data_IF_723624289328
#
_entry.id   IF_723624289328
#
_cell.length_a   1.000
_cell.length_b   1.000
_cell.length_c   1.000
_cell.angle_alpha   90.00
_cell.angle_beta   90.00
_cell.angle_gamma   90.00
#
_symmetry.space_group_name_H-M   'P 1'
#
loop_
_entity.id
_entity.type
_entity.pdbx_description
1 polymer ?
#
# COMPACT_ATOMS: atom_id res chain seq x y z
N UNK A 1 -30.04 34.74 -0.54
CA UNK A 1 -29.70 33.66 -1.77
C UNK A 1 -28.74 33.65 -2.25
N UNK A 2 -27.34 33.19 -1.91
CA UNK A 2 -26.59 32.76 -2.20
C UNK A 2 -26.32 32.26 -3.63
N UNK A 3 -26.10 32.58 -4.59
CA UNK A 3 -25.90 31.76 -5.85
C UNK A 3 -24.51 31.23 -5.49
N UNK A 4 -24.75 29.75 -5.51
CA UNK A 4 -23.21 28.91 -4.82
C UNK A 4 -22.36 29.06 -6.14
N UNK A 5 -21.81 29.60 -6.53
CA UNK A 5 -20.12 29.49 -7.42
C UNK A 5 -20.37 27.72 -7.74
N UNK A 6 -20.32 27.53 -8.66
CA UNK A 6 -19.99 26.05 -9.33
C UNK A 6 -18.74 25.92 -9.50
N UNK A 7 -18.32 24.77 -9.25
CA UNK A 7 -17.01 24.16 -9.11
C UNK A 7 -16.55 24.18 -10.74
N UNK A 8 -17.14 24.51 -11.68
CA UNK A 8 -16.71 24.23 -13.00
C UNK A 8 -16.51 25.67 -13.84
N UNK A 9 -16.65 27.03 -13.14
CA UNK A 9 -16.52 28.44 -13.69
C UNK A 9 -15.41 28.85 -13.79
N UNK A 10 -14.49 28.46 -14.34
CA UNK A 10 -13.10 29.10 -14.65
C UNK A 10 -12.25 29.53 -14.00
N UNK A 11 -11.26 28.37 -13.43
CA UNK A 11 -10.46 28.62 -12.54
C UNK A 11 -8.71 28.59 -13.37
N UNK A 12 -7.96 29.46 -12.99
CA UNK A 12 -6.43 29.01 -13.56
C UNK A 12 -5.66 30.52 -14.94
N UNK A 13 -6.30 31.77 -14.60
CA UNK A 13 -5.15 32.38 -15.05
C UNK A 13 -4.61 33.16 -14.06
N UNK A 14 -3.37 32.81 -14.02
CA UNK A 14 -2.19 33.30 -12.79
C UNK A 14 -1.61 31.94 -12.01
N UNK A 15 -1.23 30.64 -12.41
CA UNK A 15 0.56 31.21 -12.27
C UNK A 15 1.63 30.19 -13.29
N UNK A 16 0.46 28.95 -14.65
CA UNK A 16 0.96 27.93 -15.39
C UNK A 16 1.44 28.50 -16.81
N UNK A 17 1.67 29.89 -17.15
CA UNK A 17 1.64 30.24 -18.55
C UNK A 17 0.66 30.02 -19.33
N UNK A 18 -0.78 30.20 -18.79
CA UNK A 18 -1.84 30.17 -20.08
C UNK A 18 -2.35 31.47 -20.28
N UNK A 19 -2.68 31.60 -21.21
CA UNK A 19 -3.25 32.49 -22.15
C UNK A 19 -4.72 32.79 -21.92
N UNK A 20 -5.49 31.84 -21.93
CA UNK A 20 -7.12 31.76 -21.46
C UNK A 20 -7.41 30.57 -20.30
N UNK A 21 -8.75 31.01 -19.72
CA UNK A 21 -9.15 30.33 -18.77
C UNK A 21 -10.02 29.09 -19.06
N UNK A 22 -8.95 27.82 -19.32
CA UNK A 22 -9.50 26.53 -19.68
C UNK A 22 -10.59 25.66 -18.44
N UNK A 23 -11.45 25.19 -19.04
CA UNK A 23 -12.42 24.06 -18.49
C UNK A 23 -11.61 22.95 -17.59
N UNK A 24 -11.89 22.26 -16.60
CA UNK A 24 -10.93 20.93 -16.49
C UNK A 24 -10.91 20.09 -17.17
N UNK A 25 -11.72 19.87 -18.21
CA UNK A 25 -11.68 18.88 -19.17
C UNK A 25 -10.91 19.10 -20.70
N UNK A 26 -10.18 20.80 -20.64
CA UNK A 26 -9.65 21.70 -21.81
C UNK A 26 -8.34 21.75 -21.12
N UNK A 27 -7.65 21.29 -20.21
CA UNK A 27 -6.16 21.47 -20.01
C UNK A 27 -4.95 20.42 -20.48
N UNK A 28 -4.71 20.79 -21.24
CA UNK A 28 -3.59 19.96 -21.71
C UNK A 28 -2.98 18.53 -20.90
N UNK A 29 -3.43 17.58 -21.56
CA UNK A 29 -2.70 16.34 -21.00
C UNK A 29 -0.98 16.58 -21.14
N UNK A 30 -0.86 16.58 -19.33
CA UNK A 30 0.71 16.97 -19.07
C UNK A 30 0.74 17.78 -18.04
N UNK A 31 -0.49 18.54 -17.95
CA UNK A 31 -0.34 19.66 -16.63
C UNK A 31 -1.41 19.11 -15.49
N UNK A 32 -2.23 17.99 -15.81
CA UNK A 32 -2.81 17.16 -14.88
C UNK A 32 -2.26 15.94 -14.81
N UNK A 33 -2.09 15.25 -13.99
CA UNK A 33 -1.80 13.63 -13.83
C UNK A 33 -2.92 13.25 -12.99
N UNK A 34 -3.92 12.92 -13.96
CA UNK A 34 -4.54 11.69 -13.85
C UNK A 34 -4.56 10.41 -12.93
N UNK A 35 -5.31 10.46 -12.00
CA UNK A 35 -4.54 8.84 -11.20
C UNK A 35 -5.08 8.10 -11.33
N UNK A 36 -6.12 7.80 -12.39
CA UNK A 36 -7.01 6.83 -13.18
C UNK A 36 -7.27 6.70 -14.44
N UNK A 37 -7.05 5.60 -15.44
CA UNK A 37 -6.86 5.52 -16.60
C UNK A 37 -8.59 5.19 -16.74
N UNK A 38 -9.27 5.82 -18.01
CA UNK A 38 -10.82 5.20 -17.91
C UNK A 38 -11.93 5.63 -16.49
N UNK A 39 -13.15 4.89 -16.77
CA UNK A 39 -14.09 5.79 -16.05
C UNK A 39 -13.90 5.39 -14.28
N UNK A 40 -14.04 6.18 -13.51
CA UNK A 40 -14.21 5.91 -11.91
C UNK A 40 -15.61 5.49 -11.11
N UNK A 41 -16.53 5.51 -11.86
CA UNK A 41 -17.58 5.73 -11.68
C UNK A 41 -18.05 4.51 -10.09
N UNK A 42 -17.23 3.56 -10.44
CA UNK A 42 -17.11 2.25 -9.32
C UNK A 42 -15.91 1.84 -8.88
N UNK A 43 -15.39 2.77 -8.84
CA UNK A 43 -13.51 2.61 -8.17
C UNK A 43 -13.05 2.20 -6.90
N UNK A 44 -14.00 3.37 -5.83
CA UNK A 44 -14.45 2.93 -4.59
C UNK A 44 -14.99 1.44 -4.26
N UNK A 45 -15.67 0.71 -4.92
CA UNK A 45 -16.22 -0.32 -4.78
C UNK A 45 -15.13 -1.66 -5.37
N UNK A 46 -14.38 -1.23 -6.13
CA UNK A 46 -12.99 -1.68 -6.87
C UNK A 46 -11.88 -2.13 -5.40
N UNK A 47 -11.58 -3.57 -5.84
CA UNK A 47 -10.27 -3.56 -4.72
C UNK A 47 -9.09 -2.64 -5.26
N UNK A 48 -8.02 -2.15 -4.53
CA UNK A 48 -6.93 -1.38 -5.33
C UNK A 48 -6.35 -2.14 -6.24
N UNK A 49 -6.03 -3.56 -7.00
CA UNK A 49 -5.15 -4.74 -7.66
C UNK A 49 -6.05 -4.31 -8.85
N UNK A 50 -7.39 -4.09 -8.82
CA UNK A 50 -8.36 -4.19 -9.50
C UNK A 50 -8.49 -2.84 -10.05
N UNK A 51 -8.02 -1.95 -9.70
CA UNK A 51 -8.68 -0.01 -10.10
C UNK A 51 -7.63 0.17 -11.46
N UNK A 52 -8.43 0.60 -12.60
CA UNK A 52 -7.71 1.01 -13.83
C UNK A 52 -6.63 2.42 -13.48
N UNK A 53 -4.98 2.24 -12.58
CA UNK A 53 -4.58 3.27 -12.20
C UNK A 53 -3.79 3.74 -13.37
N UNK A 54 -3.80 5.15 -13.43
CA UNK A 54 -2.77 5.67 -14.82
C UNK A 54 -1.30 5.14 -14.43
N UNK A 55 -0.28 5.18 -15.81
CA UNK A 55 1.54 4.97 -15.66
C UNK A 55 1.67 5.92 -14.67
N UNK A 56 1.18 6.83 -14.40
CA UNK A 56 2.08 8.04 -13.16
C UNK A 56 1.12 8.14 -11.91
N UNK A 57 0.68 7.04 -11.59
CA UNK A 57 0.38 6.64 -10.35
C UNK A 57 0.85 6.56 -9.37
N UNK A 58 1.24 6.92 -7.97
CA UNK A 58 2.49 6.20 -7.07
C UNK A 58 2.19 4.47 -6.57
N UNK A 59 0.65 3.77 -7.01
CA UNK A 59 0.74 2.87 -6.98
C UNK A 59 0.81 1.58 -7.72
N UNK A 60 1.40 2.19 -8.94
CA UNK A 60 2.43 1.52 -9.90
C UNK A 60 4.20 1.87 -9.48
N UNK A 61 4.55 2.91 -8.55
CA UNK A 61 5.64 2.92 -8.50
C UNK A 61 6.21 2.27 -7.28
N UNK A 62 7.10 1.55 -7.56
CA UNK A 62 8.07 0.25 -6.69
C UNK A 62 9.13 1.25 -5.76
N UNK A 63 9.03 0.87 -4.67
CA UNK A 63 10.27 1.06 -3.48
C UNK A 63 10.81 0.08 -3.18
N UNK A 64 11.01 -0.91 -3.51
CA UNK A 64 11.28 -2.72 -3.23
C UNK A 64 12.72 -2.31 -3.27
N UNK A 65 13.23 -1.43 -3.57
CA UNK A 65 14.96 -1.32 -3.94
C UNK A 65 15.84 -0.68 -3.03
N UNK A 66 14.23 0.04 -1.56
CA UNK A 66 14.89 0.76 -0.50
C UNK A 66 15.31 -0.54 0.47
N UNK A 67 15.21 -1.67 0.66
CA UNK A 67 15.74 -2.72 1.50
C UNK A 67 16.36 -3.87 1.46
N UNK A 68 17.11 -3.28 2.59
CA UNK A 68 18.38 -4.38 3.09
C UNK A 68 17.59 -5.66 3.17
N UNK A 69 16.51 -5.58 4.52
CA UNK A 69 15.97 -6.43 5.07
C UNK A 69 14.36 -6.41 4.50
N UNK A 70 13.92 -7.49 4.61
CA UNK A 70 12.29 -7.13 4.40
C UNK A 70 11.37 -8.51 5.42
N UNK A 71 10.68 -8.21 5.72
CA UNK A 71 9.50 -9.69 7.09
C UNK A 71 9.02 -10.26 5.92
N UNK A 72 9.85 -11.68 6.75
CA UNK A 72 8.79 -13.12 5.83
C UNK A 72 7.29 -13.27 6.71
N UNK A 73 6.25 -13.63 6.08
CA UNK A 73 5.02 -14.15 6.78
C UNK A 73 4.95 -15.32 7.06
N UNK A 74 4.98 -16.01 7.66
CA UNK A 74 4.55 -17.47 7.53
C UNK A 74 2.95 -17.64 8.24
N UNK A 75 2.18 -18.21 7.50
CA UNK A 75 0.58 -18.02 7.23
C UNK A 75 0.19 -19.29 8.79
N UNK A 76 1.04 -20.35 8.50
CA UNK A 76 0.61 -21.57 9.59
C UNK A 76 0.68 -21.10 11.42
N UNK A 77 1.50 -20.18 11.60
CA UNK A 77 1.39 -19.36 12.84
C UNK A 77 0.33 -18.48 13.05
N UNK A 78 0.28 -17.85 11.88
CA UNK A 78 -0.98 -16.26 11.86
C UNK A 78 -1.92 -16.37 12.38
N UNK A 79 -2.65 -16.45 13.51
CA UNK A 79 -4.03 -15.86 14.11
C UNK A 79 -5.08 -14.86 13.48
N UNK A 80 -4.57 -14.10 12.41
CA UNK A 80 -5.24 -13.28 11.18
C UNK A 80 -5.61 -11.87 12.52
N UNK A 81 -5.29 -11.51 13.48
CA UNK A 81 -5.02 -10.32 14.32
C UNK A 81 -5.05 -9.20 14.01
N UNK A 82 -4.34 -9.08 12.75
CA UNK A 82 -4.88 -7.80 11.91
C UNK A 82 -3.87 -6.28 12.86
N UNK A 83 -3.15 -6.81 13.83
CA UNK A 83 -1.90 -5.79 13.89
C UNK A 83 -0.47 -5.49 12.87
N UNK A 84 -0.32 -6.08 12.23
CA UNK A 84 0.65 -6.19 11.28
C UNK A 84 -0.26 -4.82 10.58
N UNK A 85 -1.44 -5.39 9.91
CA UNK A 85 -2.27 -4.41 9.21
C UNK A 85 -2.13 -2.86 9.94
N UNK A 86 -2.97 -2.97 10.98
CA UNK A 86 -3.23 -1.36 11.12
C UNK A 86 -2.15 -0.91 11.48
N UNK A 87 -0.52 -1.26 11.80
CA UNK A 87 0.25 -0.43 12.54
C UNK A 87 1.32 -0.69 11.64
N UNK A 88 1.06 -0.68 10.03
CA UNK A 88 2.11 -0.69 8.92
C UNK A 88 2.14 0.86 8.44
N UNK A 89 2.94 1.62 8.25
CA UNK A 89 2.65 2.71 7.89
C UNK A 89 2.49 2.88 6.48
N UNK A 90 3.04 2.01 6.06
CA UNK A 90 2.97 2.16 4.17
C UNK A 90 1.79 1.06 3.47
N UNK A 91 0.96 0.77 4.57
CA UNK A 91 -0.29 0.22 3.78
C UNK A 91 0.34 -1.59 3.32
N UNK A 92 1.28 -1.71 3.54
CA UNK A 92 2.33 -2.49 2.97
C UNK A 92 1.66 -4.27 2.36
N UNK A 93 0.47 -4.28 3.59
CA UNK A 93 0.02 -5.68 4.66
C UNK A 93 -1.24 -5.75 3.93
N UNK A 94 -1.09 -7.05 2.73
CA UNK A 94 -2.58 -7.47 2.21
C UNK A 94 -3.16 -7.92 3.00
N UNK A 95 -4.48 -7.37 3.38
CA UNK A 95 -5.65 -8.07 4.19
C UNK A 95 -6.78 -7.92 3.44
N UNK A 96 -7.60 -8.83 3.33
CA UNK A 96 -9.18 -9.03 2.97
C UNK A 96 -9.69 -9.99 3.80
N UNK A 97 -11.22 -9.27 4.28
CA UNK A 97 -12.10 -10.38 5.20
C UNK A 97 -11.72 -10.92 6.60
N UNK A 98 -10.98 -9.88 6.81
CA UNK A 98 -10.01 -10.55 8.15
C UNK A 98 -9.13 -11.23 8.31
N UNK A 99 -8.41 -11.57 7.39
CA UNK A 99 -7.09 -12.54 6.73
C UNK A 99 -5.72 -11.76 5.98
N UNK A 100 -4.89 -12.03 6.79
CA UNK A 100 -3.82 -11.55 6.27
C UNK A 100 -3.31 -12.46 5.52
N UNK A 101 -3.30 -12.12 3.94
CA UNK A 101 -3.01 -13.14 2.93
C UNK A 101 -1.03 -12.60 2.79
N UNK A 102 -0.85 -11.90 2.74
CA UNK A 102 0.36 -11.29 2.65
C UNK A 102 1.11 -10.14 2.44
N UNK A 103 2.17 -9.88 1.99
CA UNK A 103 2.75 -8.62 2.03
C UNK A 103 3.15 -8.43 0.57
N UNK A 104 2.85 -6.75 0.29
CA UNK A 104 3.25 -5.81 -0.87
C UNK A 104 4.57 -5.70 -0.87
N UNK A 105 5.35 -6.71 -1.57
CA UNK A 105 7.02 -6.54 -1.33
C UNK A 105 7.32 -5.01 -2.64
N UNK A 106 6.54 -4.48 -3.15
CA UNK A 106 6.55 -3.45 -4.07
C UNK A 106 6.41 -2.31 -3.35
N UNK A 107 5.81 -2.25 -2.23
CA UNK A 107 5.43 -0.92 -1.65
C UNK A 107 6.06 -1.48 -0.08
N UNK A 108 6.56 -1.93 -0.04
CA UNK A 108 6.88 -2.63 1.90
C UNK A 108 8.52 -1.81 1.48
N UNK A 109 8.62 -1.24 2.63
CA UNK A 109 10.28 -0.90 3.53
C UNK A 109 10.85 -1.01 4.03
N UNK A 110 10.79 -2.31 4.88
CA UNK A 110 10.90 -3.15 5.16
C UNK A 110 11.28 -2.62 6.60
N UNK A 111 10.86 -1.82 7.51
CA UNK A 111 10.81 -1.31 8.60
C UNK A 111 10.72 -1.55 10.21
N UNK A 112 10.46 -3.14 9.80
CA UNK A 112 10.07 -4.05 10.81
C UNK A 112 9.14 -3.72 11.66
N UNK A 113 8.18 -2.83 11.95
CA UNK A 113 7.09 -2.46 12.69
C UNK A 113 6.35 -3.56 12.55
N UNK A 114 5.52 -4.53 11.76
CA UNK A 114 5.03 -5.26 11.44
C UNK A 114 5.29 -6.68 12.03
N UNK A 115 6.72 -6.65 12.23
CA UNK A 115 7.37 -7.80 12.90
C UNK A 115 6.98 -7.64 14.60
N UNK A 116 7.42 -5.83 14.98
CA UNK A 116 6.96 -6.10 16.40
C UNK A 116 5.91 -6.25 17.10
N UNK A 117 4.90 -5.86 16.40
CA UNK A 117 3.83 -5.42 17.16
C UNK A 117 3.37 -7.47 16.73
N UNK A 118 3.64 -7.95 16.10
CA UNK A 118 3.55 -9.16 16.05
C UNK A 118 2.69 -10.13 17.23
N UNK A 119 1.52 -10.32 17.80
CA UNK A 119 1.82 -10.93 19.26
C UNK A 119 2.06 -12.66 19.13
N UNK A 120 2.11 -13.33 18.08
CA UNK A 120 2.08 -14.76 18.24
C UNK A 120 4.00 -15.33 18.74
N UNK A 121 3.75 -16.38 19.16
CA UNK A 121 5.07 -16.85 19.82
C UNK A 121 5.25 -18.39 19.35
N UNK A 122 5.85 -18.76 18.51
CA UNK A 122 6.80 -17.76 17.67
C UNK A 122 5.97 -16.43 17.24
N UNK A 123 6.73 -15.66 16.40
CA UNK A 123 6.05 -14.49 15.43
C UNK A 123 5.75 -14.91 14.43
N UNK A 124 4.74 -14.94 13.78
CA UNK A 124 4.30 -14.90 12.13
C UNK A 124 5.19 -14.23 11.41
N UNK A 125 5.48 -13.52 11.72
CA UNK A 125 6.33 -12.38 10.79
C UNK A 125 7.75 -12.40 11.58
N UNK A 126 8.99 -12.14 10.68
CA UNK A 126 10.02 -12.35 11.06
C UNK A 126 10.70 -11.73 10.18
N UNK A 127 12.35 -10.79 10.69
CA UNK A 127 12.97 -10.22 9.53
C UNK A 127 13.87 -11.13 9.09
N UNK A 128 14.24 -10.78 7.39
CA UNK A 128 15.53 -11.23 6.83
C UNK A 128 15.81 -10.86 5.93
N UNK A 129 17.28 -11.33 5.36
CA UNK A 129 17.83 -10.11 4.68
C UNK A 129 16.94 -10.25 2.80
N UNK A 130 17.29 -9.66 2.36
CA UNK A 130 16.30 -9.43 1.30
C UNK A 130 16.44 -10.03 -0.11
N UNK A 131 17.95 -10.24 -0.13
CA UNK A 131 18.39 -11.09 -0.88
C UNK A 131 17.81 -13.03 -0.64
N UNK A 132 17.18 -13.13 0.45
CA UNK A 132 16.63 -14.30 1.26
C UNK A 132 15.52 -14.30 0.62
N UNK A 133 15.41 -16.04 -0.17
CA UNK A 133 14.15 -16.41 -0.86
C UNK A 133 12.76 -16.97 0.74
N UNK A 134 11.78 -16.43 0.36
CA UNK A 134 10.97 -16.82 1.08
C UNK A 134 10.43 -18.15 1.55
N UNK A 135 10.77 -19.12 0.65
CA UNK A 135 10.65 -20.40 0.98
C UNK A 135 11.74 -20.99 2.18
N UNK A 136 12.70 -20.51 1.55
CA UNK A 136 13.78 -20.41 2.57
C UNK A 136 14.38 -20.09 3.92
N UNK A 137 13.34 -18.92 3.98
CA UNK A 137 13.20 -18.21 5.52
C UNK A 137 12.31 -18.96 5.67
N UNK A 138 10.95 -19.16 5.30
CA UNK A 138 10.00 -20.07 5.84
C UNK A 138 10.65 -21.85 5.98
N UNK A 139 11.64 -22.23 5.63
CA UNK A 139 12.24 -23.89 6.00
C UNK A 139 12.54 -23.18 7.21
N UNK A 140 13.38 -22.40 7.66
CA UNK A 140 14.03 -22.24 8.92
C UNK A 140 13.40 -21.51 10.27
N UNK A 141 11.87 -21.71 10.01
CA UNK A 141 11.59 -20.90 10.92
C UNK A 141 11.25 -21.71 12.59
N UNK A 142 11.64 -20.72 13.66
CA UNK A 142 12.16 -21.30 15.09
C UNK A 142 10.72 -21.98 15.79
N UNK A 143 11.16 -22.93 16.11
CA UNK A 143 10.14 -24.06 17.14
C UNK A 143 9.21 -22.83 18.17
N UNK A 144 8.05 -23.68 18.40
CA UNK A 144 7.55 -23.09 19.76
C UNK A 144 8.20 -23.71 21.13
N UNK A 145 9.02 -23.18 21.56
CA UNK A 145 9.75 -23.17 23.03
C UNK A 145 8.35 -23.05 23.76
N UNK A 146 8.30 -24.77 24.70
CA UNK A 146 7.32 -24.42 25.73
C UNK A 146 7.31 -23.98 26.65
N UNK A 147 6.66 -22.73 27.27
CA UNK A 147 6.62 -21.68 28.34
C UNK A 147 7.09 -22.39 29.73
N UNK A 148 8.33 -23.01 30.51
CA UNK A 148 8.73 -23.54 31.50
C UNK A 148 7.44 -23.21 32.69
N UNK A 149 6.30 -23.97 33.21
CA UNK A 149 5.55 -23.61 34.51
C UNK A 149 6.36 -22.66 35.44
N UNK A 150 6.44 -21.34 35.58
CA UNK A 150 7.09 -20.73 36.84
C UNK A 150 6.32 -20.85 37.89
#
# INVERSE_FOLDING_TARGET
>A
MSKGLDGTNKRGILELGAEEKKGWDEVPQGVVLNSFDGSIDNTAFLKPEDREYSEFNSYIASVASWRVIKPVYNRDICIDCQNCWVWCPDTSIISRDKQMLGIDYDHCKGCGVCVEVCPTNPKSLLMFEEATNNDDALAGWPEKKKKAKK
#
